data_IF_049913923452
#
_entry.id   IF_049913923452
#
_cell.length_a   1.000
_cell.length_b   1.000
_cell.length_c   1.000
_cell.angle_alpha   90.00
_cell.angle_beta   90.00
_cell.angle_gamma   90.00
#
_symmetry.space_group_name_H-M   'P 1'
#
loop_
_entity.id
_entity.type
_entity.pdbx_description
1 polymer ?
#
# COMPACT_ATOMS: atom_id res chain seq x y z
N UNK A 1 59.10 -48.32 -23.06
CA UNK A 1 59.32 -46.92 -22.46
C UNK A 1 58.10 -46.05 -23.02
N UNK A 2 56.83 -46.17 -21.91
CA UNK A 2 55.91 -45.43 -22.40
C UNK A 2 55.55 -44.51 -20.90
N UNK A 3 56.05 -43.49 -21.10
CA UNK A 3 55.96 -42.42 -20.27
C UNK A 3 54.53 -42.44 -19.54
N UNK A 4 53.88 -42.82 -18.28
CA UNK A 4 52.66 -41.86 -18.20
C UNK A 4 52.87 -40.51 -17.29
N UNK A 5 52.43 -39.58 -17.74
CA UNK A 5 52.38 -38.26 -17.22
C UNK A 5 51.40 -38.08 -16.13
N UNK A 6 51.64 -37.90 -14.75
CA UNK A 6 50.30 -37.53 -13.51
C UNK A 6 50.30 -36.25 -13.55
N UNK A 7 49.08 -35.91 -14.15
CA UNK A 7 48.75 -34.61 -14.26
C UNK A 7 47.93 -34.17 -12.15
N UNK A 8 48.64 -33.73 -11.48
CA UNK A 8 48.57 -33.11 -10.56
C UNK A 8 47.59 -32.30 -10.90
N UNK A 9 45.79 -32.27 -10.49
CA UNK A 9 44.79 -31.43 -10.65
C UNK A 9 44.88 -30.74 -8.97
N UNK A 10 45.11 -29.52 -8.96
CA UNK A 10 45.03 -29.04 -7.59
C UNK A 10 43.30 -28.33 -7.52
N UNK A 11 42.92 -29.08 -6.34
CA UNK A 11 41.79 -28.64 -6.30
C UNK A 11 41.28 -27.52 -5.50
N UNK A 12 41.05 -26.62 -6.29
CA UNK A 12 41.13 -25.43 -5.79
C UNK A 12 39.36 -25.07 -4.80
N UNK A 13 39.40 -25.27 -3.77
CA UNK A 13 38.55 -25.47 -2.79
C UNK A 13 38.20 -23.44 -3.27
N UNK A 14 36.96 -23.10 -3.74
CA UNK A 14 36.16 -22.42 -3.81
C UNK A 14 35.65 -22.27 -2.19
N UNK A 15 36.16 -21.58 -1.76
CA UNK A 15 35.46 -20.90 -0.54
C UNK A 15 34.64 -19.82 -0.85
N UNK A 16 33.45 -20.38 -0.94
CA UNK A 16 32.22 -19.29 -1.04
C UNK A 16 32.50 -18.44 -0.10
N UNK A 17 33.11 -17.32 -0.06
CA UNK A 17 32.53 -15.68 1.08
C UNK A 17 31.89 -15.47 0.55
N UNK A 18 30.66 -15.63 1.81
CA UNK A 18 29.57 -15.05 1.89
C UNK A 18 29.92 -13.76 2.22
N UNK A 19 29.76 -12.92 1.59
CA UNK A 19 30.19 -11.59 2.09
C UNK A 19 28.95 -11.59 3.38
N UNK A 20 29.40 -11.25 4.19
CA UNK A 20 28.76 -10.65 5.17
C UNK A 20 27.60 -9.34 5.03
N UNK A 21 26.16 -9.25 4.77
CA UNK A 21 25.41 -8.02 4.56
C UNK A 21 26.37 -7.27 5.41
N UNK A 22 26.46 -6.03 5.35
CA UNK A 22 26.63 -4.71 5.71
C UNK A 22 25.87 -4.61 6.72
N UNK A 23 26.40 -3.88 8.11
CA UNK A 23 25.57 -3.24 8.80
C UNK A 23 24.85 -1.87 8.61
N UNK A 24 23.23 -1.67 8.71
CA UNK A 24 22.30 -0.47 7.78
C UNK A 24 21.65 -0.10 8.94
N UNK A 25 21.25 1.30 8.80
CA UNK A 25 20.14 1.66 9.84
C UNK A 25 18.64 0.91 9.05
N UNK A 26 18.14 0.46 10.08
CA UNK A 26 16.94 0.08 9.92
C UNK A 26 15.67 0.75 10.56
N UNK A 27 15.94 1.20 11.54
CA UNK A 27 14.84 2.11 12.31
C UNK A 27 14.79 3.14 13.10
N UNK A 28 14.55 4.02 13.21
CA UNK A 28 14.48 5.26 14.32
C UNK A 28 13.00 5.70 15.35
N UNK A 29 13.23 5.82 16.25
CA UNK A 29 11.98 6.86 16.62
C UNK A 29 12.91 7.83 17.77
N UNK A 30 12.40 9.38 17.51
CA UNK A 30 13.16 10.35 18.05
C UNK A 30 11.82 11.51 18.82
N UNK A 31 10.69 11.06 18.12
CA UNK A 31 9.67 12.21 18.96
C UNK A 31 8.48 11.44 19.20
N UNK A 32 7.39 11.58 20.16
CA UNK A 32 6.20 11.19 20.53
C UNK A 32 5.42 12.10 20.92
N UNK A 33 3.87 12.03 21.44
CA UNK A 33 3.35 13.20 22.56
C UNK A 33 3.78 13.14 23.62
N UNK A 34 4.14 14.31 24.08
CA UNK A 34 4.20 14.71 25.63
C UNK A 34 6.12 14.56 25.82
N UNK A 35 6.82 13.36 26.90
CA UNK A 35 7.89 13.29 27.01
C UNK A 35 8.49 12.23 25.96
N UNK A 36 9.81 11.99 25.24
CA UNK A 36 10.30 11.54 25.00
C UNK A 36 10.84 10.41 25.70
N UNK A 37 10.56 9.26 25.60
CA UNK A 37 10.70 7.75 26.62
C UNK A 37 10.90 6.51 25.46
N UNK A 38 10.86 7.14 23.95
CA UNK A 38 10.84 5.65 22.91
C UNK A 38 12.12 5.68 22.41
N UNK A 39 12.92 6.52 22.04
CA UNK A 39 13.73 6.95 21.83
C UNK A 39 14.95 5.90 21.60
N UNK A 40 15.05 5.61 20.47
CA UNK A 40 16.20 4.63 19.89
C UNK A 40 16.42 4.40 18.69
N UNK A 41 17.89 4.21 17.76
CA UNK A 41 17.79 3.81 16.34
C UNK A 41 18.58 2.22 16.43
N UNK A 42 18.03 1.58 15.52
CA UNK A 42 18.20 0.31 15.21
C UNK A 42 18.89 -0.04 14.19
N UNK A 43 20.25 -0.77 14.11
CA UNK A 43 21.25 -1.17 12.92
C UNK A 43 20.31 -2.35 12.55
N UNK A 44 20.33 -2.88 11.43
CA UNK A 44 19.92 -4.67 10.83
C UNK A 44 21.54 -4.70 10.09
N UNK A 45 21.76 -6.11 10.60
CA UNK A 45 22.92 -7.12 9.78
C UNK A 45 22.90 -8.53 9.64
N UNK A 46 23.97 -9.10 9.04
CA UNK A 46 24.07 -10.11 9.77
C UNK A 46 24.21 -10.82 11.24
N UNK A 47 23.38 -11.95 11.66
CA UNK A 47 23.18 -12.22 12.78
C UNK A 47 25.01 -12.77 13.05
N UNK A 48 25.35 -12.12 14.49
CA UNK A 48 26.37 -12.03 15.02
C UNK A 48 28.08 -11.28 14.63
N UNK A 49 27.36 -10.47 13.34
CA UNK A 49 28.38 -9.79 12.69
C UNK A 49 28.98 -8.95 13.59
N UNK A 50 30.27 -8.07 13.83
CA UNK A 50 30.67 -7.55 14.57
C UNK A 50 30.73 -5.96 14.25
N UNK A 51 30.22 -4.84 15.49
CA UNK A 51 30.10 -3.69 15.30
C UNK A 51 31.44 -2.83 15.70
N UNK A 52 32.72 -3.40 16.45
CA UNK A 52 34.05 -3.17 16.68
C UNK A 52 34.11 -2.45 15.29
N UNK A 53 34.44 -1.09 15.83
CA UNK A 53 35.24 0.18 14.83
C UNK A 53 33.95 0.84 14.16
N UNK A 54 32.86 0.60 14.50
CA UNK A 54 32.09 1.54 14.17
C UNK A 54 31.20 2.12 15.16
N UNK A 55 30.73 3.35 14.75
CA UNK A 55 30.17 4.55 15.56
C UNK A 55 28.76 5.00 15.03
N UNK A 56 27.71 5.42 16.17
CA UNK A 56 26.58 5.69 15.49
C UNK A 56 26.72 7.13 15.79
N UNK A 57 26.45 8.12 14.59
CA UNK A 57 27.42 9.31 14.55
C UNK A 57 25.21 10.34 14.44
N UNK A 58 25.36 11.42 15.00
CA UNK A 58 24.12 12.04 14.54
C UNK A 58 25.32 13.55 14.50
N UNK A 59 24.94 14.08 12.92
CA UNK A 59 25.37 15.39 12.40
C UNK A 59 23.70 16.54 12.76
N UNK A 60 24.25 17.50 13.27
CA UNK A 60 23.06 18.64 13.09
C UNK A 60 23.53 19.65 12.96
N UNK A 61 23.03 20.77 14.19
CA UNK A 61 23.30 22.43 13.88
C UNK A 61 24.45 22.67 15.46
N UNK A 62 25.06 23.48 15.61
CA UNK A 62 25.83 24.12 16.22
C UNK A 62 26.27 25.61 16.03
N UNK A 63 27.28 26.28 17.29
CA UNK A 63 27.48 27.53 16.72
C UNK A 63 28.06 27.87 15.73
N UNK A 64 28.43 27.12 15.16
CA UNK A 64 29.45 27.72 14.13
C UNK A 64 28.59 26.93 12.38
N UNK A 65 27.33 26.60 12.51
CA UNK A 65 26.32 26.09 11.23
C UNK A 65 26.35 24.70 11.36
N UNK A 66 25.96 24.26 10.32
CA UNK A 66 25.88 22.61 10.28
C UNK A 66 26.50 21.82 10.06
N UNK A 67 26.68 20.52 10.22
CA UNK A 67 27.71 19.38 10.70
C UNK A 67 28.42 19.29 11.43
N UNK A 68 27.81 19.61 12.93
CA UNK A 68 28.62 19.56 14.31
C UNK A 68 28.28 18.42 14.52
N UNK A 69 28.80 17.56 15.19
CA UNK A 69 28.33 16.01 15.79
C UNK A 69 27.96 16.25 17.30
N UNK A 70 26.45 16.03 17.44
CA UNK A 70 25.49 16.39 18.23
C UNK A 70 25.62 14.30 19.58
N UNK A 71 25.68 13.68 18.51
CA UNK A 71 25.97 12.22 19.17
C UNK A 71 26.65 11.49 18.55
N UNK A 72 27.65 10.73 19.44
CA UNK A 72 28.66 10.06 18.92
C UNK A 72 28.82 8.69 19.92
N UNK A 73 28.42 7.82 19.51
CA UNK A 73 28.26 6.65 20.62
C UNK A 73 29.55 5.02 19.80
N UNK A 74 30.32 4.73 20.34
CA UNK A 74 31.16 3.88 20.53
C UNK A 74 30.43 2.51 20.42
N UNK A 75 30.59 1.46 19.10
CA UNK A 75 30.05 0.54 19.56
C UNK A 75 30.42 -0.90 19.40
N UNK A 76 32.30 -0.79 19.93
CA UNK A 76 32.86 -1.49 20.12
C UNK A 76 32.37 -2.58 21.43
N UNK A 77 32.97 -3.86 21.06
CA UNK A 77 32.23 -4.80 21.79
C UNK A 77 31.22 -5.75 21.63
N UNK A 78 30.10 -5.08 20.73
CA UNK A 78 29.00 -5.25 20.21
C UNK A 78 29.06 -5.66 18.97
N UNK A 79 27.96 -6.39 19.06
CA UNK A 79 27.96 -7.42 17.86
C UNK A 79 26.24 -7.56 17.67
N UNK A 80 25.28 -7.81 15.89
CA UNK A 80 24.19 -7.73 15.74
C UNK A 80 23.72 -9.12 16.21
N UNK A 81 22.78 -9.18 17.06
CA UNK A 81 22.34 -9.91 17.63
C UNK A 81 21.97 -11.34 17.08
N UNK A 82 20.70 -12.14 17.84
CA UNK A 82 20.35 -13.31 17.66
C UNK A 82 19.38 -13.24 16.13
N UNK A 83 18.26 -11.88 16.36
CA UNK A 83 17.07 -10.94 15.54
C UNK A 83 17.54 -10.76 14.44
N UNK A 84 19.33 -10.92 14.55
CA UNK A 84 19.66 -9.63 13.31
C UNK A 84 19.74 -8.59 13.59
N UNK A 85 19.60 -7.73 14.28
CA UNK A 85 19.43 -6.45 14.92
C UNK A 85 20.27 -6.26 15.29
N UNK A 86 20.37 -4.29 16.04
CA UNK A 86 20.97 -3.78 16.86
C UNK A 86 20.61 -3.00 17.44
N UNK A 87 19.92 -2.92 18.83
CA UNK A 87 19.04 -1.47 19.15
C UNK A 87 19.76 -0.70 19.98
N UNK A 88 20.09 0.38 19.90
CA UNK A 88 20.52 1.27 20.47
C UNK A 88 19.32 1.96 21.19
N UNK A 89 19.44 2.47 22.39
CA UNK A 89 18.55 3.52 22.60
C UNK A 89 18.46 4.10 24.48
N UNK A 90 17.53 4.99 24.91
CA UNK A 90 17.66 5.43 25.78
C UNK A 90 17.40 4.95 26.77
N UNK A 91 17.47 5.09 28.03
CA UNK A 91 16.97 4.67 29.47
C UNK A 91 15.81 4.68 29.57
N UNK A 92 14.79 5.18 29.12
CA UNK A 92 13.33 5.44 28.80
C UNK A 92 12.80 4.52 27.81
N UNK A 93 13.62 4.03 27.44
CA UNK A 93 12.98 2.93 25.85
C UNK A 93 12.74 1.66 26.77
N UNK A 94 11.09 1.33 26.62
CA UNK A 94 9.97 0.00 26.68
C UNK A 94 9.51 -0.48 25.83
N UNK A 95 9.89 0.17 24.39
CA UNK A 95 9.14 -0.53 23.06
C UNK A 95 9.86 -1.94 22.58
N UNK A 96 10.91 -2.28 23.30
CA UNK A 96 12.02 -3.61 22.71
C UNK A 96 12.67 -3.43 24.78
N UNK A 97 14.10 -4.52 23.53
CA UNK A 97 15.04 -4.53 24.47
C UNK A 97 16.30 -3.89 23.85
N UNK A 98 17.21 -2.86 24.44
CA UNK A 98 18.45 -2.34 23.81
C UNK A 98 19.33 -2.96 24.12
N UNK A 99 20.31 -3.33 22.96
CA UNK A 99 21.68 -3.66 22.93
C UNK A 99 22.42 -3.02 24.06
N UNK A 100 22.49 -1.63 23.61
CA UNK A 100 23.19 -1.00 24.26
C UNK A 100 22.28 0.10 24.67
N UNK A 101 22.22 1.01 26.18
CA UNK A 101 21.39 1.87 26.18
C UNK A 101 22.83 3.21 26.30
N UNK A 102 22.44 3.93 25.91
CA UNK A 102 22.82 5.43 26.06
C UNK A 102 21.99 6.64 26.02
N UNK A 103 22.26 7.21 27.72
CA UNK A 103 21.45 8.35 27.49
C UNK A 103 22.06 9.77 27.33
N UNK A 104 23.69 9.90 26.57
CA UNK A 104 24.26 10.92 25.79
C UNK A 104 23.35 11.13 24.65
N UNK A 105 22.79 10.16 23.51
CA UNK A 105 22.12 10.62 22.89
C UNK A 105 21.62 11.83 22.59
N UNK A 106 21.50 12.93 21.59
CA UNK A 106 20.55 14.28 21.51
C UNK A 106 19.83 13.46 20.37
N UNK A 107 18.67 13.13 20.56
CA UNK A 107 17.89 13.31 19.83
C UNK A 107 17.01 14.58 19.34
N UNK A 108 16.81 15.27 18.10
CA UNK A 108 16.24 16.77 18.08
C UNK A 108 14.88 16.43 17.44
N UNK A 109 14.17 17.12 17.90
CA UNK A 109 13.21 17.17 17.34
C UNK A 109 12.26 18.31 16.97
N UNK A 110 13.15 19.34 15.92
CA UNK A 110 12.77 20.05 15.61
C UNK A 110 14.20 20.91 14.66
N UNK A 111 14.52 20.20 13.38
CA UNK A 111 15.85 20.51 12.19
C UNK A 111 15.41 19.18 11.85
N UNK A 112 16.78 19.66 10.77
CA UNK A 112 17.41 18.99 10.00
C UNK A 112 18.34 17.81 10.37
N UNK A 113 18.74 16.97 10.65
CA UNK A 113 19.86 15.81 11.53
C UNK A 113 19.94 15.02 10.50
N UNK A 114 21.05 14.72 10.23
CA UNK A 114 21.85 13.06 9.65
C UNK A 114 22.35 12.33 10.56
N UNK A 115 21.58 11.09 10.20
CA UNK A 115 22.04 9.75 11.26
C UNK A 115 23.49 8.70 10.51
N UNK A 116 24.08 8.45 11.16
CA UNK A 116 25.28 7.88 10.22
C UNK A 116 25.84 6.61 11.51
N UNK A 117 26.29 5.78 10.46
CA UNK A 117 27.16 4.82 10.44
C UNK A 117 29.01 5.14 9.70
N UNK A 118 29.81 5.02 10.85
CA UNK A 118 31.05 5.51 10.53
C UNK A 118 31.85 4.52 10.81
N UNK A 119 33.01 4.03 9.86
CA UNK A 119 33.57 3.17 10.48
C UNK A 119 35.23 4.08 10.87
N UNK A 120 35.33 3.51 11.84
CA UNK A 120 37.02 4.46 12.55
C UNK A 120 36.89 5.61 12.68
N UNK A 121 35.78 6.46 13.22
CA UNK A 121 35.47 7.26 13.49
C UNK A 121 36.18 7.59 14.81
N UNK A 122 37.11 9.34 14.62
CA UNK A 122 37.62 9.30 15.61
C UNK A 122 37.08 11.22 16.10
N UNK A 123 36.18 11.29 15.56
CA UNK A 123 35.34 12.73 16.15
C UNK A 123 35.19 12.57 17.62
N UNK A 124 34.65 13.70 18.28
CA UNK A 124 33.34 13.54 19.35
C UNK A 124 32.41 14.89 19.54
N UNK A 125 31.80 14.58 20.23
CA UNK A 125 30.75 15.49 20.36
C UNK A 125 31.07 16.66 20.38
N UNK A 126 30.52 17.97 19.73
CA UNK A 126 30.96 19.04 19.13
C UNK A 126 32.14 19.84 18.42
N UNK A 127 32.46 18.14 17.60
CA UNK A 127 33.48 18.97 16.86
C UNK A 127 32.13 19.00 15.59
N UNK A 128 32.84 20.38 14.93
CA UNK A 128 32.47 20.54 13.28
C UNK A 128 32.71 19.38 12.63
N UNK A 129 32.49 18.92 11.31
CA UNK A 129 32.83 18.42 10.24
C UNK A 129 32.73 18.87 9.10
N UNK A 130 31.79 20.21 9.02
CA UNK A 130 31.96 20.82 7.99
C UNK A 130 32.08 22.39 7.96
N UNK A 131 33.34 22.67 8.21
CA UNK A 131 33.70 24.26 9.00
C UNK A 131 33.76 24.92 7.82
N UNK A 132 33.29 24.92 6.53
CA UNK A 132 32.82 25.62 5.64
C UNK A 132 31.59 26.13 5.26
N UNK A 133 30.40 24.75 6.06
CA UNK A 133 28.83 25.18 5.69
C UNK A 133 28.53 24.71 4.05
N UNK A 134 29.36 24.23 3.53
CA UNK A 134 29.45 23.92 2.16
C UNK A 134 28.54 22.42 1.36
N UNK A 135 28.15 22.20 2.49
CA UNK A 135 27.91 20.35 2.61
C UNK A 135 28.51 19.09 2.20
N UNK A 136 30.23 19.65 2.01
CA UNK A 136 30.97 18.89 2.23
C UNK A 136 31.87 18.48 3.53
N UNK A 137 32.03 17.29 4.07
CA UNK A 137 32.56 16.74 5.62
C UNK A 137 33.84 17.11 5.26
N UNK A 138 34.77 18.08 5.25
CA UNK A 138 35.90 18.34 5.34
C UNK A 138 36.69 17.70 6.37
N UNK A 139 35.83 17.75 7.92
CA UNK A 139 36.33 17.61 9.34
C UNK A 139 36.09 15.75 9.30
N UNK A 140 35.32 15.07 8.19
CA UNK A 140 35.55 13.59 8.80
C UNK A 140 36.26 12.86 8.86
N UNK A 141 36.58 12.03 9.93
CA UNK A 141 37.50 10.54 9.82
C UNK A 141 36.72 9.42 9.86
N UNK A 142 37.35 8.54 9.01
CA UNK A 142 37.15 6.88 8.81
C UNK A 142 36.06 7.45 7.65
N UNK A 143 35.07 6.26 7.70
CA UNK A 143 34.53 5.79 6.48
C UNK A 143 33.06 5.88 6.58
N UNK A 144 31.75 6.45 6.05
CA UNK A 144 30.50 6.52 6.44
C UNK A 144 29.88 5.35 5.52
N UNK A 145 29.23 4.24 6.28
CA UNK A 145 29.09 3.05 5.71
C UNK A 145 27.56 2.51 5.53
N UNK A 146 26.89 3.93 6.68
CA UNK A 146 25.20 4.37 5.77
C UNK A 146 25.17 5.15 6.43
N UNK A 147 24.37 6.18 5.36
CA UNK A 147 23.74 7.50 6.61
C UNK A 147 21.80 7.50 6.11
N UNK A 148 21.35 8.47 6.74
CA UNK A 148 20.12 9.04 6.45
C UNK A 148 19.94 10.03 6.93
N UNK A 149 19.41 11.01 6.15
CA UNK A 149 19.09 12.55 6.56
C UNK A 149 17.51 12.35 7.15
N UNK A 150 17.27 12.64 7.94
CA UNK A 150 15.52 13.53 8.66
C UNK A 150 15.54 14.64 8.52
N UNK A 151 14.82 14.92 7.70
CA UNK A 151 14.07 16.15 6.93
C UNK A 151 13.06 16.99 7.84
N UNK A 152 13.21 18.03 8.36
CA UNK A 152 12.14 18.86 8.67
C UNK A 152 11.59 20.14 7.43
N UNK A 153 12.66 20.51 7.12
CA UNK A 153 12.36 21.46 6.14
C UNK A 153 13.72 21.07 4.83
N UNK A 154 13.02 21.27 3.21
CA UNK A 154 13.30 20.68 2.34
C UNK A 154 14.07 22.00 1.41
N UNK A 155 15.42 22.23 1.12
CA UNK A 155 16.28 22.91 0.76
C UNK A 155 16.62 24.05 1.66
N UNK A 156 16.10 23.83 2.49
CA UNK A 156 16.34 25.14 3.94
C UNK A 156 16.49 24.54 5.51
N UNK A 157 16.75 24.87 6.36
CA UNK A 157 17.23 24.58 7.41
C UNK A 157 18.56 24.40 7.38
N UNK A 158 18.78 22.82 8.26
CA UNK A 158 20.48 22.44 8.24
C UNK A 158 20.85 22.14 6.94
N UNK A 159 22.36 21.66 6.77
CA UNK A 159 22.45 20.90 5.58
C UNK A 159 22.36 19.57 5.75
N UNK A 160 21.84 18.44 5.23
CA UNK A 160 22.35 17.33 5.67
C UNK A 160 23.52 16.33 4.48
N UNK A 161 23.49 15.51 5.16
CA UNK A 161 24.96 14.68 4.75
C UNK A 161 24.29 12.90 4.00
N UNK A 162 23.17 12.40 4.33
CA UNK A 162 22.78 11.36 4.22
C UNK A 162 22.41 11.08 2.74
N UNK A 163 22.85 9.46 2.30
CA UNK A 163 22.49 8.78 0.99
C UNK A 163 21.38 9.07 0.87
N UNK A 164 20.61 8.78 1.89
CA UNK A 164 19.11 8.57 1.72
C UNK A 164 18.54 9.30 2.93
N UNK A 165 17.13 9.77 2.30
CA UNK A 165 16.43 10.97 3.16
C UNK A 165 14.89 10.50 3.50
N UNK A 166 14.61 10.81 4.53
CA UNK A 166 13.11 10.43 5.04
C UNK A 166 12.58 12.07 5.38
N UNK A 167 11.13 12.15 5.03
CA UNK A 167 10.77 13.42 5.55
C UNK A 167 10.86 14.62 4.37
N UNK A 168 10.11 15.81 4.50
CA UNK A 168 8.96 16.18 6.01
C UNK A 168 8.15 15.26 6.24
N UNK A 169 7.33 15.06 7.27
CA UNK A 169 6.39 14.91 8.10
C UNK A 169 5.23 16.03 7.81
N UNK A 170 4.69 16.47 6.82
CA UNK A 170 4.21 17.76 6.71
C UNK A 170 4.64 19.04 7.11
N UNK A 171 4.90 19.66 8.08
CA UNK A 171 5.81 20.35 8.12
C UNK A 171 6.55 20.31 9.55
N UNK A 172 6.66 18.95 10.13
CA UNK A 172 7.65 18.15 11.06
C UNK A 172 8.68 17.27 10.62
N UNK A 173 9.73 17.56 11.48
CA UNK A 173 10.65 16.08 11.25
C UNK A 173 9.75 15.00 11.67
N UNK A 174 10.34 13.89 10.63
CA UNK A 174 9.87 12.58 11.06
C UNK A 174 9.57 11.95 12.42
N UNK A 175 8.80 11.77 13.50
CA UNK A 175 8.85 11.42 14.82
C UNK A 175 9.27 9.79 14.78
N UNK A 176 9.38 9.52 13.52
CA UNK A 176 10.12 7.60 13.66
C UNK A 176 10.11 7.16 12.46
N UNK A 177 10.83 6.54 11.71
CA UNK A 177 10.70 5.59 10.29
C UNK A 177 11.44 4.60 10.40
N UNK A 178 11.21 3.97 9.63
CA UNK A 178 11.90 2.24 9.49
C UNK A 178 12.09 2.10 7.46
N UNK A 179 13.16 1.49 7.31
CA UNK A 179 13.42 0.64 6.06
C UNK A 179 12.61 -0.20 5.83
N UNK A 180 11.68 0.27 4.70
CA UNK A 180 11.15 -1.22 4.00
C UNK A 180 12.26 -1.89 3.04
N UNK A 181 12.30 -3.20 2.80
CA UNK A 181 12.33 -4.31 1.97
C UNK A 181 12.63 -3.88 0.41
N UNK A 182 12.17 -2.92 -0.12
CA UNK A 182 12.37 -2.41 -1.47
C UNK A 182 13.24 -0.74 -1.49
N UNK A 183 14.02 -0.83 -0.04
CA UNK A 183 14.99 0.20 0.04
C UNK A 183 14.69 1.44 0.45
N UNK A 184 13.33 1.65 0.36
CA UNK A 184 12.38 3.04 0.83
C UNK A 184 12.15 3.27 2.18
N UNK A 185 12.14 4.52 2.97
CA UNK A 185 11.82 4.49 4.51
C UNK A 185 10.84 5.19 4.51
N UNK A 186 9.72 4.48 5.25
CA UNK A 186 8.56 4.67 5.59
C UNK A 186 8.22 5.60 6.61
N UNK A 187 7.49 6.82 6.97
CA UNK A 187 7.04 7.49 8.13
C UNK A 187 6.04 7.00 8.95
N UNK A 188 6.71 6.74 10.08
CA UNK A 188 5.39 6.55 10.88
C UNK A 188 4.90 7.40 11.69
N UNK A 189 3.80 7.09 12.58
CA UNK A 189 2.40 8.19 13.14
C UNK A 189 3.26 8.97 14.80
N UNK A 190 3.41 9.70 14.69
CA UNK A 190 3.60 10.66 15.84
C UNK A 190 3.30 10.05 16.97
N UNK A 191 2.02 9.38 17.02
CA UNK A 191 1.52 8.90 18.45
C UNK A 191 1.52 7.60 18.33
N UNK A 192 1.43 7.02 17.37
CA UNK A 192 1.39 5.61 16.90
C UNK A 192 2.65 4.48 17.18
N UNK A 193 2.90 3.77 18.11
CA UNK A 193 3.72 3.13 18.58
C UNK A 193 3.93 1.77 17.77
N UNK A 194 2.56 1.30 17.36
CA UNK A 194 2.35 -0.11 16.90
C UNK A 194 2.82 -0.23 15.75
N UNK A 195 3.52 0.91 14.63
CA UNK A 195 4.44 0.40 13.72
C UNK A 195 5.82 0.34 14.05
N UNK A 196 6.12 0.35 15.52
CA UNK A 196 8.10 0.11 15.85
C UNK A 196 7.94 -0.89 16.12
N UNK A 197 9.28 -1.25 16.00
CA UNK A 197 9.31 -3.24 15.83
C UNK A 197 10.70 -3.50 16.42
N UNK A 198 11.53 -2.18 17.16
CA UNK A 198 12.64 -3.02 17.68
C UNK A 198 13.10 -4.38 17.99
N UNK A 199 14.11 -4.49 17.67
CA UNK A 199 14.70 -6.08 17.73
C UNK A 199 14.07 -7.01 16.77
N UNK A 200 12.82 -6.52 15.90
CA UNK A 200 12.38 -7.37 14.87
C UNK A 200 12.36 -6.82 13.29
N UNK A 201 11.62 -7.32 12.08
CA UNK A 201 11.99 -7.24 11.13
C UNK A 201 10.27 -5.87 11.03
N UNK A 202 10.86 -4.94 10.16
CA UNK A 202 9.92 -3.66 10.10
C UNK A 202 8.93 -4.29 9.13
N UNK A 203 7.60 -3.67 9.28
CA UNK A 203 6.13 -4.07 8.89
C UNK A 203 6.20 -2.93 8.43
N UNK A 204 6.39 -3.08 6.50
CA UNK A 204 6.16 -2.01 5.45
C UNK A 204 4.63 -2.48 4.89
N UNK A 205 3.79 -3.60 5.29
CA UNK A 205 2.75 -3.47 4.81
C UNK A 205 1.78 -2.88 4.50
N UNK A 206 0.79 -2.10 3.49
CA UNK A 206 0.20 -1.00 3.36
C UNK A 206 -1.12 -1.61 4.33
N UNK A 207 -2.04 -0.52 4.79
CA UNK A 207 -2.77 -0.60 6.09
C UNK A 207 -3.78 -1.42 5.46
N UNK A 208 -4.13 -1.67 4.30
CA UNK A 208 -5.40 -2.47 3.21
C UNK A 208 -4.32 -3.67 2.32
N UNK A 209 -3.82 -4.10 2.78
CA UNK A 209 -2.50 -5.49 2.33
C UNK A 209 -3.79 -6.63 2.23
N UNK A 210 -4.34 -6.61 3.30
CA UNK A 210 -5.47 -7.57 3.69
C UNK A 210 -6.76 -7.18 3.50
N UNK A 211 -8.12 -8.18 3.16
CA UNK A 211 -9.40 -8.01 3.49
C UNK A 211 -9.60 -7.78 4.58
N UNK A 212 -9.17 -7.86 5.60
CA UNK A 212 -9.33 -7.00 7.04
C UNK A 212 -9.35 -5.88 7.32
N UNK A 213 -8.10 -5.50 6.64
CA UNK A 213 -7.74 -3.75 6.34
C UNK A 213 -8.40 -3.02 5.36
N UNK A 214 -9.43 -3.71 4.48
CA UNK A 214 -9.88 -2.80 3.44
C UNK A 214 -10.02 -1.09 3.40
N UNK A 215 -9.37 -0.39 3.07
CA UNK A 215 -9.99 1.22 3.32
C UNK A 215 -11.28 1.49 2.54
N UNK A 216 -11.97 2.24 3.52
CA UNK A 216 -13.40 2.54 2.96
C UNK A 216 -13.16 3.74 1.79
N UNK A 217 -13.64 3.69 -0.03
CA UNK A 217 -13.44 4.46 -0.39
C UNK A 217 -14.99 4.70 -1.04
N UNK A 218 -15.01 6.01 -1.82
CA UNK A 218 -15.97 6.79 -2.64
C UNK A 218 -16.06 6.60 -4.11
N UNK A 219 -17.36 6.52 -4.63
CA UNK A 219 -17.10 7.46 -5.78
C UNK A 219 -16.23 8.45 -6.55
N UNK A 220 -15.13 8.09 -7.66
CA UNK A 220 -13.93 8.69 -7.75
C UNK A 220 -12.59 8.27 -8.17
N UNK A 221 -11.61 8.83 -8.18
CA UNK A 221 -10.02 8.27 -8.19
C UNK A 221 -9.84 8.06 -6.59
N UNK A 222 -9.00 6.87 -6.17
CA UNK A 222 -8.23 6.48 -5.26
C UNK A 222 -7.02 6.21 -5.34
N UNK A 223 -5.98 6.93 -4.96
CA UNK A 223 -4.56 6.66 -5.21
C UNK A 223 -4.18 5.31 -4.78
N UNK A 224 -3.29 4.51 -5.81
CA UNK A 224 -2.60 3.11 -5.03
C UNK A 224 -1.40 2.78 -5.60
N UNK A 225 -0.47 2.16 -5.02
CA UNK A 225 0.61 1.83 -4.56
C UNK A 225 0.67 0.34 -3.86
N UNK A 226 1.51 -0.85 -4.71
CA UNK A 226 1.19 -2.26 -4.35
C UNK A 226 2.97 -2.51 -4.16
N UNK A 227 3.77 -1.39 -3.95
CA UNK A 227 5.27 -1.85 -3.72
C UNK A 227 5.48 -2.85 -2.51
N UNK A 228 5.03 -2.40 -1.44
CA UNK A 228 5.12 -2.99 -0.06
C UNK A 228 4.26 -4.12 0.32
N UNK A 229 3.26 -4.23 -0.72
CA UNK A 229 1.53 -5.54 -0.27
C UNK A 229 2.46 -7.02 -0.90
N UNK A 230 1.65 -7.42 -0.06
CA UNK A 230 1.46 -9.00 0.02
C UNK A 230 0.61 -9.62 -0.69
N UNK A 231 0.45 -10.73 -0.98
CA UNK A 231 -0.49 -11.33 -1.78
C UNK A 231 -1.74 -11.96 -0.90
N UNK A 232 -2.93 -11.40 -0.87
CA UNK A 232 -3.88 -12.17 0.02
C UNK A 232 -4.51 -13.46 -0.92
N UNK A 233 -4.73 -14.77 -0.18
CA UNK A 233 -4.55 -16.04 -0.94
C UNK A 233 -6.51 -16.24 -1.26
N UNK A 234 -7.01 -15.34 -1.79
CA UNK A 234 -8.46 -15.39 -1.74
C UNK A 234 -8.76 -15.84 -2.92
N UNK A 235 -10.17 -17.01 -3.00
CA UNK A 235 -10.40 -17.68 -4.08
C UNK A 235 -11.85 -17.05 -4.13
N UNK A 236 -12.11 -17.91 -5.46
CA UNK A 236 -13.43 -17.37 -5.93
C UNK A 236 -13.34 -16.91 -7.50
N UNK A 237 -12.79 -15.42 -7.56
CA UNK A 237 -12.08 -15.22 -8.42
C UNK A 237 -10.92 -15.94 -9.40
N UNK A 238 -10.20 -14.99 -9.62
CA UNK A 238 -8.99 -15.84 -10.01
C UNK A 238 -7.52 -14.87 -9.10
N UNK A 239 -6.31 -15.52 -8.96
CA UNK A 239 -5.24 -14.55 -8.04
C UNK A 239 -5.15 -13.28 -8.71
N UNK A 240 -5.21 -12.18 -7.27
CA UNK A 240 -4.61 -10.87 -7.53
C UNK A 240 -3.06 -10.98 -6.85
N UNK A 241 -2.10 -10.97 -7.97
CA UNK A 241 -0.71 -10.73 -6.52
C UNK A 241 -0.62 -9.20 -5.75
N UNK A 242 0.21 -9.43 -4.87
CA UNK A 242 1.09 -8.01 -4.19
C UNK A 242 -0.29 -6.80 -4.51
N UNK A 243 -1.70 -7.38 -3.46
CA UNK A 243 -2.96 -6.92 -3.72
C UNK A 243 -3.26 -5.69 -2.68
N UNK A 244 -4.00 -5.01 -3.10
CA UNK A 244 -4.89 -4.22 -2.07
C UNK A 244 -6.09 -3.85 -2.07
N UNK A 245 -7.13 -3.81 -0.61
CA UNK A 245 -8.12 -3.92 -0.42
C UNK A 245 -9.26 -2.92 0.43
N UNK A 246 -10.12 -2.52 -0.92
CA UNK A 246 -10.83 -1.44 -0.71
C UNK A 246 -12.42 -1.88 -0.38
N UNK A 247 -12.76 -1.24 0.25
CA UNK A 247 -14.73 -1.27 0.53
C UNK A 247 -15.17 0.11 0.17
N UNK A 248 -16.10 -0.55 -1.40
CA UNK A 248 -16.72 0.38 -1.90
C UNK A 248 -18.65 0.09 -1.06
N UNK A 249 -19.40 1.28 -0.96
CA UNK A 249 -20.81 0.99 -0.97
C UNK A 249 -21.54 1.87 -1.78
N UNK A 250 -22.14 1.18 -2.90
CA UNK A 250 -23.08 1.95 -3.45
C UNK A 250 -24.19 3.01 -3.00
N UNK A 251 -24.50 4.36 -3.29
CA UNK A 251 -25.25 5.23 -3.13
C UNK A 251 -26.85 5.59 -3.42
N UNK A 252 -26.88 4.69 -4.58
CA UNK A 252 -27.65 4.04 -5.56
C UNK A 252 -28.05 2.86 -5.84
N UNK A 253 -29.40 2.68 -6.72
CA UNK A 253 -29.14 1.32 -7.45
C UNK A 253 -28.51 2.20 -9.11
N UNK A 254 -27.68 1.06 -9.07
CA UNK A 254 -27.23 1.20 -10.79
C UNK A 254 -25.58 0.50 -10.70
N UNK A 255 -25.42 0.40 -12.17
CA UNK A 255 -23.72 -0.33 -12.58
C UNK A 255 -22.42 0.69 -11.66
N UNK A 256 -21.59 -0.07 -11.61
CA UNK A 256 -20.83 0.36 -10.79
C UNK A 256 -19.41 -0.19 -11.53
N UNK A 257 -18.18 1.21 -12.33
CA UNK A 257 -17.03 0.16 -12.86
C UNK A 257 -16.36 0.68 -11.95
N UNK A 258 -14.90 -0.23 -11.85
CA UNK A 258 -14.11 0.00 -11.31
C UNK A 258 -12.87 -0.66 -12.06
N UNK A 259 -12.40 0.68 -12.05
CA UNK A 259 -10.92 0.84 -13.13
C UNK A 259 -10.02 1.00 -12.70
N UNK A 260 -8.73 0.39 -13.61
CA UNK A 260 -7.24 0.69 -12.86
C UNK A 260 -6.67 1.61 -14.34
N UNK A 261 -7.66 2.42 -15.16
CA UNK A 261 -7.10 2.77 -16.38
C UNK A 261 -6.34 3.72 -16.09
N UNK A 262 -5.05 3.51 -17.07
CA UNK A 262 -4.02 4.72 -17.10
C UNK A 262 -3.06 4.58 -15.59
N UNK A 263 -3.07 3.73 -14.95
CA UNK A 263 -2.69 3.43 -13.62
C UNK A 263 -1.11 2.71 -14.56
N UNK A 264 -0.09 2.52 -13.62
CA UNK A 264 1.65 1.97 -14.14
C UNK A 264 1.44 0.32 -13.95
N UNK A 265 2.03 -0.34 -14.56
CA UNK A 265 2.05 -1.66 -14.28
C UNK A 265 1.00 -2.82 -14.99
N UNK A 266 0.70 -3.90 -14.83
CA UNK A 266 0.17 -4.84 -15.60
C UNK A 266 -0.83 -5.36 -14.28
N UNK A 267 -2.48 -4.57 -13.98
CA UNK A 267 -3.48 -4.77 -13.11
C UNK A 267 -3.93 -5.91 -13.31
N UNK A 268 -4.53 -6.50 -12.13
CA UNK A 268 -6.01 -7.22 -11.60
C UNK A 268 -6.89 -6.79 -10.84
N UNK A 269 -8.39 -6.59 -11.05
CA UNK A 269 -9.16 -6.73 -10.18
C UNK A 269 -10.08 -7.46 -10.17
N UNK A 270 -10.34 -7.54 -8.45
CA UNK A 270 -11.63 -8.75 -8.57
C UNK A 270 -12.32 -8.24 -7.55
N UNK A 271 -13.62 -8.10 -7.41
CA UNK A 271 -14.48 -7.46 -7.14
C UNK A 271 -15.71 -8.37 -6.29
N UNK A 272 -15.79 -8.35 -4.60
CA UNK A 272 -16.29 -9.41 -4.25
C UNK A 272 -17.31 -9.03 -3.15
N UNK A 273 -18.77 -9.17 -3.16
CA UNK A 273 -19.92 -9.31 -2.23
C UNK A 273 -19.22 -9.99 -1.03
N UNK A 274 -20.07 -9.51 0.04
CA UNK A 274 -19.62 -9.83 1.63
C UNK A 274 -18.73 -9.55 2.31
N UNK A 275 -18.72 -9.73 2.92
CA UNK A 275 -17.79 -9.26 4.36
C UNK A 275 -16.71 -10.59 4.29
N UNK A 276 -15.27 -10.04 4.65
CA UNK A 276 -14.07 -11.01 4.57
C UNK A 276 -14.30 -12.17 5.40
N UNK A 277 -13.88 -14.02 4.91
CA UNK A 277 -14.07 -14.41 5.69
C UNK A 277 -15.49 -15.17 4.65
N UNK A 278 -16.22 -14.50 4.02
CA UNK A 278 -17.42 -15.14 3.06
C UNK A 278 -18.14 -14.43 2.06
N UNK A 279 -16.60 -13.94 1.51
CA UNK A 279 -16.39 -12.98 -0.26
C UNK A 279 -16.81 -14.28 -1.20
N UNK A 280 -17.81 -13.37 -1.90
CA UNK A 280 -18.24 -14.25 -3.33
C UNK A 280 -18.16 -13.25 -4.83
N UNK A 281 -16.99 -13.93 -4.86
CA UNK A 281 -17.02 -12.88 -6.63
C UNK A 281 -18.06 -12.65 -7.25
N UNK A 282 -18.25 -11.73 -7.72
CA UNK A 282 -19.43 -10.69 -8.85
C UNK A 282 -18.58 -10.14 -9.88
N UNK A 283 -17.65 -10.28 -9.86
CA UNK A 283 -16.67 -9.61 -11.48
C UNK A 283 -15.26 -9.60 -11.05
N UNK A 284 -14.41 -9.92 -12.26
CA UNK A 284 -12.95 -10.03 -12.49
C UNK A 284 -12.50 -9.36 -13.97
N UNK A 285 -11.28 -8.81 -13.67
CA UNK A 285 -10.73 -8.45 -15.05
C UNK A 285 -9.40 -8.36 -15.10
N UNK A 286 -8.38 -8.47 -15.97
CA UNK A 286 -7.06 -8.30 -16.05
C UNK A 286 -6.89 -7.13 -17.01
N UNK A 287 -7.30 -7.79 -17.97
CA UNK A 287 -6.62 -6.80 -19.57
C UNK A 287 -8.54 -6.06 -19.90
N UNK A 288 -8.32 -4.68 -20.16
CA UNK A 288 -9.40 -4.33 -20.83
C UNK A 288 -8.76 -2.63 -21.43
N UNK A 289 -8.15 -1.90 -20.87
CA UNK A 289 -7.51 -0.54 -21.14
C UNK A 289 -6.01 -0.92 -21.91
N UNK A 290 -5.28 -2.20 -22.37
CA UNK A 290 -4.23 -1.96 -22.09
C UNK A 290 -3.79 -3.43 -21.31
N UNK A 291 -2.84 -3.54 -20.62
CA UNK A 291 -2.60 -3.86 -19.15
C UNK A 291 -3.53 -3.95 -17.78
N UNK A 292 -4.50 -2.84 -18.07
CA UNK A 292 -5.04 -2.37 -16.58
C UNK A 292 -6.21 -3.00 -16.99
N UNK A 293 -7.10 -3.42 -15.86
CA UNK A 293 -8.25 -3.78 -15.64
C UNK A 293 -9.24 -2.70 -15.54
N UNK A 294 -10.72 -3.25 -15.85
CA UNK A 294 -11.84 -2.64 -15.77
C UNK A 294 -13.36 -3.73 -15.39
N UNK A 295 -14.19 -3.33 -14.35
CA UNK A 295 -14.90 -4.71 -14.24
C UNK A 295 -16.08 -3.98 -13.86
N UNK A 296 -17.26 -4.01 -14.37
CA UNK A 296 -18.57 -3.47 -14.14
C UNK A 296 -19.44 -4.35 -13.71
N UNK A 297 -20.05 -3.59 -12.79
CA UNK A 297 -21.45 -4.76 -11.59
C UNK A 297 -22.43 -4.05 -11.81
N UNK A 298 -23.47 -4.19 -11.46
CA UNK A 298 -24.93 -4.11 -11.06
C UNK A 298 -24.46 -3.99 -9.23
N UNK A 299 -25.33 -2.98 -8.71
CA UNK A 299 -25.09 -2.86 -7.69
C UNK A 299 -26.23 -2.30 -6.81
N UNK A 300 -26.85 -2.63 -5.77
CA UNK A 300 -28.48 -1.71 -5.06
C UNK A 300 -27.27 -0.42 -4.13
N UNK A 301 -28.65 -0.03 -3.56
CA UNK A 301 -28.18 1.33 -2.96
C UNK A 301 -27.95 0.49 -0.81
N UNK A 302 -26.91 1.07 -1.10
CA UNK A 302 -26.34 0.98 0.38
C UNK A 302 -25.74 -0.83 0.51
N UNK A 303 -25.82 -1.20 -0.78
CA UNK A 303 -24.69 -2.69 -0.92
C UNK A 303 -23.41 -2.04 -0.97
N UNK A 304 -22.23 -2.97 0.01
CA UNK A 304 -20.71 -2.80 -0.15
C UNK A 304 -20.35 -4.23 -0.47
N UNK A 305 -19.36 -3.47 -1.72
CA UNK A 305 -18.35 -4.57 -1.77
C UNK A 305 -17.04 -4.73 -1.15
N UNK A 306 -16.10 -5.68 -1.59
CA UNK A 306 -14.91 -5.38 -1.38
C UNK A 306 -14.49 -5.78 -2.90
N UNK A 307 -13.46 -5.01 -3.12
CA UNK A 307 -12.46 -4.38 -4.16
C UNK A 307 -10.82 -4.66 -4.11
N UNK A 308 -10.53 -6.06 -4.59
CA UNK A 308 -9.59 -6.51 -4.77
C UNK A 308 -8.40 -6.13 -6.02
N UNK A 309 -7.49 -5.42 -5.23
CA UNK A 309 -6.49 -4.78 -6.73
C UNK A 309 -4.79 -4.84 -6.48
N UNK A 310 -4.51 -5.22 -7.76
CA UNK A 310 -3.11 -5.35 -7.84
C UNK A 310 -2.48 -5.86 -8.72
N UNK A 311 -1.43 -7.01 -8.78
CA UNK A 311 -0.35 -6.83 -10.14
C UNK A 311 -0.92 -8.20 -10.82
N UNK A 312 -0.90 -8.51 -12.18
CA UNK A 312 -0.69 -10.04 -12.65
C UNK A 312 0.50 -10.69 -12.33
N UNK A 313 1.75 -10.31 -11.93
CA UNK A 313 2.57 -11.24 -11.58
C UNK A 313 3.13 -10.80 -10.06
N UNK A 314 3.74 -11.43 -9.32
CA UNK A 314 4.01 -11.73 -7.72
C UNK A 314 5.24 -10.43 -7.45
N UNK A 315 5.57 -10.44 -8.18
CA UNK A 315 6.84 -9.66 -8.16
C UNK A 315 6.72 -7.98 -9.05
N UNK A 316 5.39 -7.53 -9.96
CA UNK A 316 5.09 -6.39 -10.44
C UNK A 316 4.62 -5.55 -9.37
N UNK A 317 5.41 -4.06 -9.32
CA UNK A 317 4.73 -3.23 -9.09
C UNK A 317 3.31 -2.33 -9.78
N UNK A 318 2.51 -2.24 -9.27
CA UNK A 318 0.99 -1.11 -9.91
C UNK A 318 0.95 -0.02 -9.05
N UNK A 319 1.34 0.91 -9.76
CA UNK A 319 0.76 2.28 -9.02
C UNK A 319 -0.41 3.43 -10.17
N UNK A 320 -0.95 4.07 -9.14
CA UNK A 320 -2.15 5.16 -9.92
C UNK A 320 -2.99 5.19 -9.21
N UNK A 321 -4.48 5.24 -9.90
CA UNK A 321 -5.92 5.34 -9.04
C UNK A 321 -6.36 3.70 -9.64
N UNK A 322 -6.97 3.65 -8.20
CA UNK A 322 -8.52 3.05 -8.57
C UNK A 322 -9.60 3.88 -8.75
N UNK A 323 -10.29 4.20 -9.87
CA UNK A 323 -11.35 4.70 -10.48
C UNK A 323 -12.79 3.81 -9.76
N UNK A 324 -13.53 4.57 -9.56
CA UNK A 324 -14.91 4.08 -9.18
C UNK A 324 -15.53 5.13 -9.70
N UNK A 325 -16.96 4.61 -10.60
CA UNK A 325 -17.62 5.19 -11.53
C UNK A 325 -18.88 4.62 -11.34
N UNK A 326 -20.18 5.69 -10.63
CA UNK A 326 -21.22 5.16 -10.72
C UNK A 326 -21.93 5.65 -12.34
N UNK A 327 -22.09 4.58 -13.15
CA UNK A 327 -22.61 4.56 -14.52
C UNK A 327 -23.94 5.29 -15.12
N UNK A 328 -24.83 5.19 -13.93
CA UNK A 328 -25.52 4.96 -13.85
C UNK A 328 -26.56 3.54 -13.94
N UNK A 329 -28.29 3.41 -14.15
CA UNK A 329 -28.47 2.02 -14.67
C UNK A 329 -28.29 1.27 -15.50
N UNK A 330 -28.01 -0.05 -16.05
CA UNK A 330 -28.96 -0.75 -15.85
C UNK A 330 -29.70 -0.79 -14.46
N UNK A 331 -31.20 -0.30 -14.26
CA UNK A 331 -31.88 -0.75 -13.19
C UNK A 331 -32.24 -1.89 -13.27
N UNK A 332 -33.04 -2.59 -12.55
CA UNK A 332 -33.25 -4.21 -12.21
C UNK A 332 -34.52 -3.77 -13.36
N UNK A 333 -34.52 -4.80 -14.00
CA UNK A 333 -35.38 -5.29 -15.42
C UNK A 333 -34.81 -4.44 -16.37
N UNK A 334 -33.82 -4.16 -16.40
CA UNK A 334 -33.05 -2.98 -17.78
C UNK A 334 -33.47 -4.32 -18.36
N UNK A 335 -32.73 -5.15 -18.70
CA UNK A 335 -32.79 -6.31 -19.91
C UNK A 335 -33.74 -7.44 -19.56
N UNK A 336 -34.29 -8.16 -20.22
CA UNK A 336 -35.37 -9.58 -19.99
C UNK A 336 -34.51 -10.16 -19.08
N UNK A 337 -33.52 -10.55 -19.44
CA UNK A 337 -32.70 -11.37 -18.72
C UNK A 337 -32.51 -11.27 -17.61
N UNK A 338 -32.68 -10.00 -16.83
CA UNK A 338 -32.52 -9.42 -15.63
C UNK A 338 -34.35 -8.80 -15.15
N UNK A 339 -35.24 -9.16 -15.38
CA UNK A 339 -36.34 -9.26 -15.27
C UNK A 339 -36.93 -9.18 -13.98
N UNK A 340 -37.53 -8.35 -13.44
CA UNK A 340 -38.10 -8.54 -12.05
C UNK A 340 -39.32 -9.12 -11.60
N UNK A 341 -39.73 -9.92 -10.90
CA UNK A 341 -40.94 -10.97 -11.01
C UNK A 341 -41.86 -9.58 -9.29
N UNK A 342 -43.07 -10.05 -10.83
CA UNK A 342 -43.98 -8.68 -10.69
C UNK A 342 -44.95 -9.32 -9.79
N UNK A 343 -45.54 -8.84 -8.73
CA UNK A 343 -47.17 -9.21 -7.82
C UNK A 343 -48.35 -8.74 -8.31
N UNK A 344 -48.92 -9.31 -7.80
CA UNK A 344 -50.92 -8.50 -7.68
C UNK A 344 -50.45 -7.23 -7.54
N UNK A 345 -51.09 -6.13 -8.26
CA UNK A 345 -51.29 -4.79 -7.39
C UNK A 345 -49.93 -3.92 -8.02
N UNK A 346 -49.53 -2.86 -7.22
CA UNK A 346 -48.73 -2.11 -7.35
C UNK A 346 -47.31 -2.47 -7.70
N UNK A 347 -46.19 -2.53 -8.94
CA UNK A 347 -44.94 -3.02 -9.07
C UNK A 347 -44.85 -1.41 -9.46
N UNK A 348 -43.74 -0.76 -8.41
CA UNK A 348 -43.04 0.50 -8.61
C UNK A 348 -41.92 0.24 -9.55
N UNK A 349 -41.84 1.14 -11.06
CA UNK A 349 -40.73 1.06 -11.61
C UNK A 349 -40.21 2.54 -12.32
N UNK A 350 -38.70 2.28 -12.41
CA UNK A 350 -38.06 3.60 -12.66
C UNK A 350 -37.32 3.39 -13.80
N UNK A 351 -37.48 4.16 -15.03
CA UNK A 351 -36.72 3.70 -16.01
C UNK A 351 -35.51 4.86 -16.20
N UNK A 352 -35.06 5.25 -15.56
CA UNK A 352 -34.04 6.25 -15.05
C UNK A 352 -32.82 5.76 -15.59
N UNK A 353 -31.90 5.23 -16.42
CA UNK A 353 -30.80 4.75 -16.71
C UNK A 353 -31.18 3.74 -17.03
N UNK A 354 -32.06 3.58 -17.35
CA UNK A 354 -32.37 2.30 -18.28
C UNK A 354 -31.64 2.26 -19.81
N UNK A 355 -31.15 1.39 -20.46
CA UNK A 355 -30.44 1.06 -21.67
C UNK A 355 -31.95 1.19 -23.12
N UNK A 356 -32.07 0.43 -23.73
CA UNK A 356 -32.70 0.15 -25.10
C UNK A 356 -32.50 -1.17 -25.41
N UNK A 357 -33.31 -2.25 -25.22
CA UNK A 357 -32.58 -3.63 -25.29
C UNK A 357 -32.93 -4.06 -26.59
N UNK A 358 -33.22 -3.23 -27.21
CA UNK A 358 -33.80 -3.02 -29.12
C UNK A 358 -34.63 -4.53 -29.30
N UNK A 359 -35.52 -4.88 -28.24
CA UNK A 359 -36.44 -5.99 -28.74
C UNK A 359 -37.54 -5.72 -29.54
N UNK A 360 -37.07 -6.04 -30.57
CA UNK A 360 -38.11 -6.29 -31.85
C UNK A 360 -39.04 -7.26 -32.37
N UNK A 361 -40.15 -6.83 -32.13
CA UNK A 361 -41.46 -7.69 -32.28
C UNK A 361 -42.20 -7.22 -33.64
N UNK A 362 -42.12 -7.54 -34.79
CA UNK A 362 -43.13 -7.17 -35.92
C UNK A 362 -44.29 -7.26 -36.20
N UNK A 363 -44.73 -8.26 -34.76
CA UNK A 363 -45.88 -8.96 -34.61
C UNK A 363 -47.14 -8.11 -33.59
N UNK A 364 -46.75 -6.90 -32.80
CA UNK A 364 -47.48 -6.20 -31.77
C UNK A 364 -47.41 -4.45 -31.57
N UNK A 365 -46.64 -4.23 -32.40
CA UNK A 365 -46.38 -2.80 -32.84
C UNK A 365 -44.98 -2.44 -33.70
N UNK A 366 -44.48 -1.55 -34.22
CA UNK A 366 -43.49 -1.17 -35.33
C UNK A 366 -42.84 -0.38 -34.27
N UNK A 367 -42.91 0.36 -33.08
CA UNK A 367 -42.92 1.40 -32.80
C UNK A 367 -41.94 0.65 -31.16
N UNK A 368 -40.38 1.02 -31.20
CA UNK A 368 -39.34 0.54 -29.95
C UNK A 368 -39.95 1.51 -28.72
N UNK A 369 -39.60 0.57 -27.82
CA UNK A 369 -39.74 1.02 -26.16
C UNK A 369 -38.40 1.39 -25.99
N UNK A 370 -38.82 2.44 -25.50
CA UNK A 370 -36.80 3.49 -25.31
C UNK A 370 -36.94 2.99 -24.00
N UNK A 371 -35.86 3.04 -23.07
CA UNK A 371 -35.15 2.87 -22.00
C UNK A 371 -36.11 1.72 -21.44
N UNK A 372 -36.33 0.50 -21.46
CA UNK A 372 -37.30 -0.57 -21.02
C UNK A 372 -37.52 -0.89 -19.51
N UNK A 373 -38.12 -1.49 -19.39
CA UNK A 373 -38.10 -2.09 -17.95
C UNK A 373 -38.80 -3.76 -18.55
N UNK A 374 -38.34 -4.84 -17.93
CA UNK A 374 -38.65 -5.92 -17.95
C UNK A 374 -39.43 -6.53 -16.51
N UNK A 375 -40.58 -6.98 -16.45
CA UNK A 375 -40.96 -8.03 -15.55
C UNK A 375 -41.38 -9.64 -15.73
N UNK A 376 -41.25 -10.14 -14.88
CA UNK A 376 -42.12 -11.74 -14.84
C UNK A 376 -43.19 -11.47 -14.73
N UNK A 377 -44.12 -12.49 -14.82
CA UNK A 377 -45.40 -12.58 -14.08
C UNK A 377 -46.13 -13.87 -14.11
N UNK A 378 -46.06 -14.77 -12.93
CA UNK A 378 -46.58 -16.17 -13.05
C UNK A 378 -47.91 -15.62 -12.34
N UNK A 379 -49.22 -16.08 -13.52
CA UNK A 379 -50.30 -16.17 -13.31
C UNK A 379 -51.04 -17.27 -12.16
N UNK A 380 -51.61 -17.01 -11.10
CA UNK A 380 -51.65 -17.67 -9.99
C UNK A 380 -53.13 -18.74 -10.81
N UNK A 381 -53.65 -18.16 -11.20
CA UNK A 381 -54.86 -19.09 -11.87
C UNK A 381 -55.01 -18.38 -13.31
N UNK A 382 -55.74 -19.40 -14.11
CA UNK A 382 -56.08 -19.42 -15.16
C UNK A 382 -57.38 -18.46 -15.99
N UNK A 383 -57.24 -17.30 -15.39
CA UNK A 383 -58.18 -15.79 -15.43
C UNK A 383 -57.47 -15.16 -16.50
N UNK A 384 -58.55 -14.18 -16.55
CA UNK A 384 -58.32 -12.64 -17.53
C UNK A 384 -57.06 -11.55 -16.48
N UNK A 385 -55.69 -11.01 -17.27
CA UNK A 385 -55.09 -10.53 -16.35
C UNK A 385 -54.95 -9.05 -17.10
N UNK A 386 -54.97 -8.29 -16.29
CA UNK A 386 -54.73 -6.76 -16.78
C UNK A 386 -53.33 -5.63 -16.45
N UNK A 387 -52.74 -5.61 -17.37
CA UNK A 387 -51.34 -4.40 -17.29
C UNK A 387 -51.38 -3.24 -17.76
N UNK A 388 -51.03 -2.75 -16.69
CA UNK A 388 -51.46 -0.72 -16.47
C UNK A 388 -49.89 -0.46 -16.11
N UNK A 389 -50.23 1.15 -16.74
CA UNK A 389 -48.78 1.88 -16.37
C UNK A 389 -50.05 3.41 -16.26
N UNK A 390 -51.03 2.86 -15.74
CA UNK A 390 -51.87 4.28 -15.89
C UNK A 390 -51.78 5.08 -14.65
N UNK A 391 -51.72 6.12 -14.22
CA UNK A 391 -51.03 6.96 -13.45
C UNK A 391 -49.36 7.19 -13.78
N UNK A 392 -48.52 7.04 -14.47
CA UNK A 392 -47.29 7.28 -14.49
C UNK A 392 -47.00 8.71 -15.07
N UNK A 393 -46.03 9.19 -14.79
CA UNK A 393 -45.50 10.23 -14.92
C UNK A 393 -45.09 10.72 -16.71
N UNK A 394 -45.04 10.01 -17.20
CA UNK A 394 -44.37 9.67 -18.17
C UNK A 394 -45.47 9.13 -19.30
N UNK A 395 -45.25 9.47 -20.66
CA UNK A 395 -46.05 8.61 -21.93
C UNK A 395 -45.36 7.05 -21.55
N UNK A 396 -46.19 6.48 -21.65
CA UNK A 396 -45.37 5.03 -21.54
C UNK A 396 -46.10 3.84 -22.84
N UNK A 397 -45.18 2.79 -23.07
CA UNK A 397 -45.59 1.93 -23.34
C UNK A 397 -45.84 0.58 -22.71
N UNK A 398 -46.47 -0.68 -23.08
CA UNK A 398 -46.74 -2.04 -22.40
C UNK A 398 -46.33 -2.86 -23.17
N UNK A 399 -45.28 -3.90 -23.45
CA UNK A 399 -45.65 -5.34 -24.15
C UNK A 399 -45.86 -6.18 -23.13
N UNK A 400 -46.73 -7.85 -23.38
CA UNK A 400 -46.64 -8.86 -22.63
C UNK A 400 -46.05 -9.60 -23.59
N UNK A 401 -45.07 -10.72 -23.41
CA UNK A 401 -44.62 -11.46 -23.70
C UNK A 401 -44.95 -13.25 -23.01
N UNK A 402 -45.10 -14.49 -23.72
CA UNK A 402 -45.38 -15.37 -23.37
C UNK A 402 -44.28 -16.70 -24.10
N UNK A 403 -43.24 -16.07 -23.69
CA UNK A 403 -41.78 -16.52 -23.90
C UNK A 403 -40.68 -15.77 -22.47
N UNK A 404 -40.12 -17.21 -22.18
CA UNK A 404 -39.30 -16.54 -20.78
C UNK A 404 -37.92 -15.97 -22.14
N UNK A 405 -37.30 -15.18 -21.68
CA UNK A 405 -36.06 -14.26 -22.28
C UNK A 405 -35.30 -15.31 -22.70
N UNK A 406 -35.34 -15.54 -23.81
CA UNK A 406 -34.40 -16.31 -24.88
C UNK A 406 -33.64 -15.66 -25.83
#
# INVERSE_FOLDING_TARGET
MKSISLLFGSIFVLAGFTQASAQTLSEFRLDMPSTDTEEFVEIAGAVGASLDNLSFVILGDGSGGSGVVETAVDMTGHVINANGFFVLAKSTFTLGVADLTDDSMSFENSDNVTYMLISGFAGAVGDDLDSTDDGVLDGLTGTITDSLSIIEEVGAGDLVYGSQSIGPDGTFVPATGWLCASGSWMIGGFSDLAGNTAGADNDCTPANDDCAGAISVSAGATPMDNTEATTSGEAGCFSVNKDLWYAFTATSDANHSFDTCGAFGDTKIAVFDGACGGLVCVGSNDDTCGLQSSVTIPMVNGQTVRVQVGAFHATAVISGDLNITNLGGPVPGDDCGTAVAAVLGANPFDTSGNTTSGLSEPSCSTSTIHNDTFFTYTAGAALDHSFATCGADIDTKIRVYDVDCA
#
